data_IF_047819489708
#
_entry.id   IF_047819489708
#
_cell.length_a   1.000
_cell.length_b   1.000
_cell.length_c   1.000
_cell.angle_alpha   90.00
_cell.angle_beta   90.00
_cell.angle_gamma   90.00
#
_symmetry.space_group_name_H-M   'P 1'
#
loop_
_entity.id
_entity.type
_entity.pdbx_description
1 polymer ?
#
# COMPACT_ATOMS: atom_id res chain seq x y z
N UNK A 1 -30.70 -34.89 40.05
CA UNK A 1 -31.37 -33.79 40.16
C UNK A 1 -31.45 -32.65 39.19
N UNK A 2 -32.38 -32.43 38.47
CA UNK A 2 -32.39 -31.33 37.27
C UNK A 2 -31.25 -29.84 37.35
N UNK A 3 -30.87 -30.22 35.65
CA UNK A 3 -30.20 -28.48 35.65
C UNK A 3 -31.41 -27.56 35.50
N UNK A 4 -30.86 -26.32 35.33
CA UNK A 4 -30.70 -25.77 34.46
C UNK A 4 -29.56 -24.66 33.98
N UNK A 5 -29.65 -23.09 33.08
CA UNK A 5 -30.33 -23.32 31.35
C UNK A 5 -29.45 -22.45 30.70
N UNK A 6 -28.87 -22.63 29.87
CA UNK A 6 -28.77 -21.97 28.83
C UNK A 6 -29.67 -20.76 28.24
N UNK A 7 -29.14 -19.39 28.51
CA UNK A 7 -28.63 -18.67 27.81
C UNK A 7 -28.74 -18.05 26.44
N UNK A 8 -29.40 -18.60 25.72
CA UNK A 8 -29.08 -18.03 24.09
C UNK A 8 -29.52 -16.55 23.60
N UNK A 9 -28.53 -15.82 23.18
CA UNK A 9 -28.71 -14.46 22.09
C UNK A 9 -29.50 -14.02 21.38
N UNK A 10 -30.51 -13.79 21.62
CA UNK A 10 -31.46 -13.74 19.94
C UNK A 10 -30.81 -12.37 19.33
N UNK A 11 -30.36 -13.12 17.61
CA UNK A 11 -30.45 -12.65 16.66
C UNK A 11 -31.60 -11.43 16.06
N UNK A 12 -31.82 -10.24 16.61
CA UNK A 12 -32.20 -9.31 16.04
C UNK A 12 -32.51 -9.88 13.92
N UNK A 13 -32.93 -9.98 13.71
CA UNK A 13 -33.75 -9.98 11.69
C UNK A 13 -34.23 -8.25 11.80
N UNK A 14 -33.23 -8.37 10.48
CA UNK A 14 -33.67 -6.30 9.83
C UNK A 14 -35.12 -6.89 9.86
N UNK A 15 -35.92 -5.92 9.79
CA UNK A 15 -37.49 -5.94 9.51
C UNK A 15 -37.46 -5.39 7.68
N UNK A 16 -37.53 -6.15 7.02
CA UNK A 16 -37.73 -5.58 5.78
C UNK A 16 -39.60 -5.23 5.68
N UNK A 17 -39.85 -3.98 5.44
CA UNK A 17 -40.84 -3.21 5.12
C UNK A 17 -41.65 -4.40 4.01
N UNK A 18 -42.68 -4.06 4.51
CA UNK A 18 -43.85 -4.83 3.26
C UNK A 18 -43.45 -4.02 2.15
N UNK A 19 -42.89 -5.20 1.23
CA UNK A 19 -43.41 -5.12 -0.19
C UNK A 19 -44.49 -5.44 -1.10
N UNK A 20 -45.24 -4.14 -1.69
CA UNK A 20 -46.45 -3.51 -1.71
C UNK A 20 -46.88 -4.61 -2.80
N UNK A 21 -47.25 -5.72 -2.77
CA UNK A 21 -47.96 -6.67 -3.86
C UNK A 21 -49.12 -6.59 -4.03
N UNK A 22 -49.62 -5.24 -3.84
CA UNK A 22 -51.37 -5.16 -3.61
C UNK A 22 -51.55 -5.15 -5.66
N UNK A 23 -50.93 -4.62 -5.94
CA UNK A 23 -50.99 -4.24 -7.98
C UNK A 23 -50.81 -5.97 -8.45
N UNK A 24 -49.56 -6.59 -7.90
CA UNK A 24 -49.48 -8.18 -8.55
C UNK A 24 -50.92 -8.87 -8.08
N UNK A 25 -51.31 -8.71 -6.86
CA UNK A 25 -52.88 -9.43 -6.45
C UNK A 25 -54.10 -9.19 -7.72
N UNK A 26 -53.93 -7.69 -7.47
CA UNK A 26 -55.04 -7.08 -8.53
C UNK A 26 -54.66 -7.57 -9.58
N UNK A 27 -53.54 -7.63 -10.51
CA UNK A 27 -53.45 -8.49 -11.98
C UNK A 27 -54.03 -9.95 -11.78
N UNK A 28 -53.86 -10.53 -10.84
CA UNK A 28 -54.07 -11.94 -10.75
C UNK A 28 -55.04 -12.36 -10.42
N UNK A 29 -56.34 -11.66 -9.79
CA UNK A 29 -57.14 -11.13 -9.54
C UNK A 29 -57.95 -11.31 -10.85
N UNK A 30 -58.04 -10.11 -11.62
CA UNK A 30 -58.49 -9.86 -13.18
C UNK A 30 -58.19 -10.86 -13.78
N UNK A 31 -57.14 -11.95 -14.25
CA UNK A 31 -56.50 -12.45 -14.90
C UNK A 31 -57.47 -13.94 -14.74
N UNK A 32 -58.14 -14.14 -13.23
CA UNK A 32 -58.88 -15.60 -13.40
C UNK A 32 -60.48 -15.27 -13.25
N UNK A 33 -60.81 -14.15 -12.87
CA UNK A 33 -62.57 -13.66 -13.33
C UNK A 33 -62.66 -13.65 -14.83
N UNK A 34 -61.97 -13.78 -16.18
CA UNK A 34 -62.00 -13.10 -17.61
C UNK A 34 -61.88 -14.66 -18.41
N UNK A 35 -62.75 -15.73 -17.78
CA UNK A 35 -63.06 -16.96 -18.47
C UNK A 35 -64.12 -17.19 -19.30
N UNK A 36 -64.25 -16.13 -20.10
CA UNK A 36 -65.55 -16.97 -21.16
C UNK A 36 -65.35 -16.07 -22.66
N UNK A 37 -65.24 -15.99 -23.46
CA UNK A 37 -66.10 -15.66 -24.84
C UNK A 37 -64.85 -14.37 -25.41
N UNK A 38 -64.22 -14.68 -26.65
CA UNK A 38 -63.63 -14.31 -27.71
C UNK A 38 -62.36 -13.37 -27.30
N UNK A 39 -61.21 -13.56 -28.31
CA UNK A 39 -59.98 -13.60 -28.34
C UNK A 39 -60.11 -11.83 -29.38
N UNK A 40 -59.92 -10.71 -28.92
CA UNK A 40 -59.12 -9.63 -29.46
C UNK A 40 -58.06 -9.37 -28.72
N UNK A 41 -57.22 -8.92 -29.72
CA UNK A 41 -55.86 -8.92 -29.48
C UNK A 41 -55.45 -7.36 -28.50
N UNK A 42 -54.87 -7.96 -27.39
CA UNK A 42 -55.00 -6.57 -26.19
C UNK A 42 -54.42 -5.35 -26.60
N UNK A 43 -55.25 -4.55 -26.70
CA UNK A 43 -54.49 -3.02 -26.62
C UNK A 43 -53.75 -2.90 -25.10
N UNK A 44 -52.50 -2.60 -25.69
CA UNK A 44 -51.22 -1.97 -24.26
C UNK A 44 -52.26 -0.80 -23.50
N UNK A 45 -52.44 -1.13 -22.62
CA UNK A 45 -52.74 -0.52 -21.67
C UNK A 45 -51.50 0.36 -21.01
N UNK A 46 -51.98 1.99 -21.55
CA UNK A 46 -50.46 3.07 -20.63
C UNK A 46 -51.27 2.51 -19.24
N UNK A 47 -49.79 2.14 -18.59
CA UNK A 47 -49.28 2.26 -17.38
C UNK A 47 -50.20 3.36 -16.85
N UNK A 48 -51.20 3.59 -15.73
CA UNK A 48 -51.12 5.46 -15.24
C UNK A 48 -49.77 5.04 -14.44
N UNK A 49 -49.14 6.48 -14.73
CA UNK A 49 -47.96 6.99 -14.42
C UNK A 49 -48.70 7.87 -12.69
N UNK A 50 -48.49 6.91 -11.43
CA UNK A 50 -48.58 7.29 -10.60
C UNK A 50 -47.20 8.51 -10.32
N UNK A 51 -47.74 9.74 -10.21
CA UNK A 51 -46.30 10.46 -9.36
C UNK A 51 -45.62 10.20 -8.34
N UNK A 52 -45.26 9.11 -8.37
CA UNK A 52 -44.29 9.18 -7.13
C UNK A 52 -43.49 9.95 -7.46
N UNK A 53 -42.84 11.03 -6.34
CA UNK A 53 -41.90 11.44 -6.14
C UNK A 53 -40.74 10.50 -6.10
N UNK A 54 -39.06 9.95 -6.59
CA UNK A 54 -38.55 9.46 -6.73
C UNK A 54 -37.70 9.78 -5.57
N UNK A 55 -37.44 8.58 -4.53
CA UNK A 55 -37.43 8.31 -3.01
C UNK A 55 -35.58 9.48 -3.06
N UNK A 56 -35.56 10.78 -2.69
CA UNK A 56 -34.35 11.40 -2.57
C UNK A 56 -33.03 10.82 -3.25
N UNK A 57 -32.44 11.16 -4.20
CA UNK A 57 -31.46 10.00 -4.82
C UNK A 57 -30.19 10.22 -3.46
N UNK A 58 -29.58 9.24 -3.37
CA UNK A 58 -28.51 8.73 -2.39
C UNK A 58 -27.84 10.04 -2.68
N UNK A 59 -27.00 10.49 -1.26
CA UNK A 59 -26.38 11.63 -0.97
C UNK A 59 -25.00 11.37 -1.99
N UNK A 60 -24.46 11.75 -2.34
CA UNK A 60 -22.91 11.85 -3.00
C UNK A 60 -22.25 10.81 -2.22
N UNK A 61 -22.15 10.89 -1.18
CA UNK A 61 -20.89 10.15 -0.07
C UNK A 61 -21.88 8.80 -0.05
N UNK A 62 -23.04 8.24 -0.06
CA UNK A 62 -23.08 7.19 -0.56
C UNK A 62 -23.10 7.18 -1.50
N UNK A 63 -22.95 6.66 -2.81
CA UNK A 63 -22.69 6.66 -3.94
C UNK A 63 -21.31 6.57 -3.87
N UNK A 64 -20.59 7.44 -3.58
CA UNK A 64 -19.26 7.07 -3.63
C UNK A 64 -18.34 6.23 -2.45
N UNK A 65 -19.11 5.65 -1.51
CA UNK A 65 -18.61 4.52 -0.39
C UNK A 65 -19.17 3.50 -1.06
N UNK A 66 -20.41 3.10 -1.91
CA UNK A 66 -20.68 2.20 -2.79
C UNK A 66 -20.10 2.06 -3.87
N UNK A 67 -19.05 3.01 -4.78
CA UNK A 67 -18.58 3.14 -5.96
C UNK A 67 -17.04 2.47 -5.43
N UNK A 68 -16.72 3.07 -4.00
CA UNK A 68 -14.96 2.08 -3.63
C UNK A 68 -15.48 1.33 -3.23
N UNK A 69 -16.39 0.54 -2.89
CA UNK A 69 -16.55 -0.91 -2.35
C UNK A 69 -17.08 -1.85 -3.60
N UNK A 70 -17.49 -1.61 -4.54
CA UNK A 70 -18.00 -2.36 -5.85
C UNK A 70 -17.30 -2.09 -6.57
N UNK A 71 -16.53 -0.85 -6.91
CA UNK A 71 -15.53 -0.82 -8.19
C UNK A 71 -14.45 -1.97 -8.61
N UNK A 72 -13.80 -2.05 -7.29
CA UNK A 72 -12.61 -2.97 -7.36
C UNK A 72 -13.47 -4.34 -7.69
N UNK A 73 -14.42 -4.67 -7.08
CA UNK A 73 -15.17 -5.60 -7.78
C UNK A 73 -15.60 -5.99 -8.73
N UNK A 74 -16.01 -5.02 -9.72
CA UNK A 74 -16.20 -5.09 -11.07
C UNK A 74 -15.35 -5.13 -11.62
N UNK A 75 -14.16 -4.46 -11.27
CA UNK A 75 -12.74 -4.64 -12.25
C UNK A 75 -12.44 -6.06 -12.35
N UNK A 76 -12.24 -6.85 -11.27
CA UNK A 76 -11.95 -7.82 -11.19
C UNK A 76 -13.30 -9.04 -11.86
N UNK A 77 -14.50 -8.72 -11.69
CA UNK A 77 -15.26 -9.69 -12.26
C UNK A 77 -15.45 -10.01 -14.14
N UNK A 78 -14.95 -8.66 -14.79
CA UNK A 78 -14.33 -8.27 -15.56
C UNK A 78 -13.16 -8.67 -16.55
N UNK A 79 -12.13 -8.83 -15.56
CA UNK A 79 -10.86 -9.87 -15.84
C UNK A 79 -11.59 -11.58 -15.95
N UNK A 80 -12.06 -11.74 -14.84
CA UNK A 80 -12.61 -12.80 -15.02
C UNK A 80 -13.35 -13.57 -15.76
N UNK A 81 -13.63 -12.37 -16.54
CA UNK A 81 -15.29 -12.93 -17.77
C UNK A 81 -14.32 -12.88 -19.26
N UNK A 82 -13.14 -11.83 -19.49
CA UNK A 82 -12.84 -11.66 -20.55
C UNK A 82 -11.16 -12.82 -21.18
N UNK A 83 -11.78 -13.43 -22.47
CA UNK A 83 -10.63 -14.53 -23.16
C UNK A 83 -9.36 -13.33 -23.24
N UNK A 84 -8.33 -13.65 -22.92
CA UNK A 84 -6.94 -13.02 -23.84
C UNK A 84 -7.47 -12.66 -25.54
N UNK A 85 -7.38 -11.73 -25.81
CA UNK A 85 -7.95 -11.29 -27.42
C UNK A 85 -7.11 -11.87 -27.98
N UNK A 86 -7.76 -12.85 -29.02
CA UNK A 86 -7.00 -13.66 -29.90
C UNK A 86 -6.29 -12.56 -30.64
N UNK A 87 -5.35 -12.14 -31.39
CA UNK A 87 -4.61 -11.26 -32.20
C UNK A 87 -4.32 -12.37 -33.33
N UNK A 88 -6.12 -12.25 -34.35
CA UNK A 88 -5.76 -13.19 -35.39
C UNK A 88 -5.00 -12.13 -36.49
N UNK A 89 -4.08 -12.79 -36.67
CA UNK A 89 -3.10 -12.35 -38.08
C UNK A 89 -3.80 -11.87 -39.43
N UNK A 90 -3.05 -11.01 -39.40
CA UNK A 90 -3.40 -10.33 -40.89
C UNK A 90 -2.12 -9.64 -41.12
N UNK A 91 -1.29 -10.78 -42.25
CA UNK A 91 -0.38 -10.35 -42.89
C UNK A 91 -1.46 -9.73 -44.58
N UNK A 92 -0.22 -8.70 -44.68
CA UNK A 92 -0.20 -7.92 -45.73
C UNK A 92 0.38 -7.19 -46.39
N UNK A 93 1.63 -7.57 -47.10
CA UNK A 93 2.58 -7.03 -47.41
C UNK A 93 1.52 -5.76 -48.57
N UNK A 94 2.60 -4.58 -48.47
CA UNK A 94 2.66 -3.67 -49.61
C UNK A 94 3.55 -2.78 -49.62
N UNK A 95 4.55 -2.67 -50.86
CA UNK A 95 6.13 -2.07 -50.81
C UNK A 95 5.53 -0.63 -51.09
N UNK A 96 6.59 0.15 -50.58
CA UNK A 96 7.08 1.80 -51.30
C UNK A 96 6.02 2.20 -52.27
N UNK A 97 5.98 3.47 -52.07
CA UNK A 97 6.45 4.93 -52.63
C UNK A 97 6.07 5.89 -52.47
N UNK A 98 7.00 6.71 -52.76
CA UNK A 98 7.63 8.08 -52.40
C UNK A 98 6.49 9.38 -52.78
N UNK A 99 6.44 10.30 -52.44
CA UNK A 99 5.61 11.43 -52.16
C UNK A 99 5.93 12.21 -51.38
N UNK A 100 6.71 13.44 -51.55
CA UNK A 100 7.31 14.97 -50.84
C UNK A 100 5.39 15.64 -51.09
N UNK A 101 4.97 16.39 -49.84
CA UNK A 101 4.09 17.37 -49.53
C UNK A 101 4.66 18.49 -48.57
N UNK A 102 5.42 19.06 -48.63
CA UNK A 102 5.71 20.54 -47.90
C UNK A 102 4.47 21.09 -47.63
N UNK A 103 4.29 22.33 -46.32
CA UNK A 103 3.84 23.32 -45.98
C UNK A 103 2.51 22.82 -44.89
N UNK A 104 2.42 23.69 -43.97
CA UNK A 104 2.59 24.42 -43.59
C UNK A 104 2.93 24.78 -41.63
N UNK A 105 3.72 25.18 -40.92
CA UNK A 105 3.43 25.75 -39.41
C UNK A 105 2.71 27.03 -39.02
N UNK A 106 1.79 27.11 -38.37
CA UNK A 106 1.16 28.13 -38.01
C UNK A 106 1.84 28.69 -36.52
N UNK A 107 2.67 29.93 -36.79
CA UNK A 107 3.05 30.52 -35.69
C UNK A 107 2.04 31.83 -35.22
N UNK A 108 2.10 31.89 -33.84
CA UNK A 108 1.44 32.73 -32.98
C UNK A 108 2.30 33.63 -32.27
N UNK A 109 2.82 35.00 -32.57
CA UNK A 109 3.75 35.50 -31.47
C UNK A 109 3.06 36.39 -31.42
N UNK A 110 3.04 37.04 -29.89
CA UNK A 110 3.15 38.63 -29.48
C UNK A 110 3.60 38.29 -28.22
N UNK A 111 4.74 39.14 -26.91
CA UNK A 111 5.10 40.57 -27.78
C UNK A 111 6.21 40.26 -26.13
N UNK A 112 7.71 40.51 -26.89
CA UNK A 112 8.74 40.78 -25.30
C UNK A 112 8.61 42.50 -25.34
N UNK A 113 7.82 42.91 -24.11
CA UNK A 113 8.60 44.66 -24.04
C UNK A 113 9.08 44.61 -22.33
N UNK A 114 10.92 45.50 -22.84
CA UNK A 114 11.61 46.02 -21.85
C UNK A 114 12.44 46.63 -22.21
N UNK A 115 13.04 47.33 -21.93
CA UNK A 115 12.90 47.99 -20.61
C UNK A 115 12.87 49.70 -19.88
N UNK A 116 12.98 50.13 -18.72
CA UNK A 116 13.17 51.95 -18.62
C UNK A 116 13.93 51.52 -16.98
N UNK A 117 15.15 52.27 -17.33
CA UNK A 117 16.23 52.74 -15.89
C UNK A 117 15.14 53.98 -15.59
N UNK A 118 15.05 54.37 -14.33
CA UNK A 118 16.45 54.75 -13.75
C UNK A 118 16.16 55.35 -12.23
N UNK A 119 17.24 56.06 -10.77
CA UNK A 119 17.34 55.20 -9.66
C UNK A 119 17.00 55.89 -8.31
N UNK A 120 17.29 55.54 -7.75
CA UNK A 120 17.24 56.28 -6.09
C UNK A 120 18.14 55.24 -4.94
N UNK A 121 18.86 54.88 -4.36
CA UNK A 121 19.42 55.12 -3.20
C UNK A 121 19.65 54.21 -2.15
N UNK A 122 20.52 54.31 -0.93
CA UNK A 122 20.62 53.26 0.02
C UNK A 122 20.43 53.42 1.14
N UNK A 123 19.86 52.29 2.08
CA UNK A 123 19.52 52.56 2.95
C UNK A 123 20.36 50.90 3.68
N UNK A 124 21.86 51.55 4.24
CA UNK A 124 22.10 50.48 5.19
C UNK A 124 21.51 50.22 6.15
N UNK A 125 21.83 49.31 6.89
CA UNK A 125 21.71 48.24 8.10
C UNK A 125 21.66 46.87 8.21
N UNK A 126 22.86 45.71 9.08
CA UNK A 126 23.17 44.95 8.73
C UNK A 126 22.41 43.71 9.37
N UNK A 127 22.55 42.75 8.95
CA UNK A 127 22.58 41.43 9.69
C UNK A 127 23.27 40.71 8.74
N UNK A 128 24.15 39.92 8.67
CA UNK A 128 25.01 39.17 9.44
C UNK A 128 24.49 37.60 8.75
N UNK A 129 24.03 37.28 8.09
CA UNK A 129 24.55 36.36 7.67
C UNK A 129 26.05 35.64 7.23
N UNK A 130 26.51 35.27 8.61
CA UNK A 130 27.95 34.35 8.66
C UNK A 130 27.62 33.31 7.90
N UNK A 131 27.93 33.34 6.85
CA UNK A 131 28.62 32.67 5.58
C UNK A 131 29.66 31.98 6.56
N UNK A 132 29.84 30.66 7.53
CA UNK A 132 31.20 30.39 7.99
C UNK A 132 30.73 28.79 7.21
N UNK A 133 31.62 29.34 6.09
CA UNK A 133 32.47 28.35 5.82
C UNK A 133 33.09 27.43 7.22
N UNK A 134 32.74 27.55 8.42
CA UNK A 134 33.16 26.38 8.92
C UNK A 134 33.48 25.40 8.68
N UNK A 135 34.98 24.87 8.23
CA UNK A 135 35.16 23.28 7.91
C UNK A 135 35.02 22.53 9.18
N UNK A 136 33.79 21.52 8.43
CA UNK A 136 33.21 20.75 9.55
C UNK A 136 34.14 19.98 9.97
N UNK A 137 34.26 19.86 11.71
CA UNK A 137 35.01 19.39 12.65
C UNK A 137 34.54 18.00 12.66
N UNK A 138 34.62 17.11 13.13
CA UNK A 138 34.20 15.34 13.01
C UNK A 138 33.70 15.78 14.59
N UNK A 139 32.18 15.57 15.02
CA UNK A 139 32.13 15.67 16.13
C UNK A 139 32.59 14.86 17.19
N UNK A 140 33.06 14.83 18.40
CA UNK A 140 34.06 14.44 19.29
C UNK A 140 32.43 13.37 20.12
N UNK A 141 32.34 12.48 20.45
CA UNK A 141 31.29 11.73 21.33
C UNK A 141 30.69 12.14 22.46
N UNK A 142 31.10 13.50 23.38
CA UNK A 142 31.14 13.99 24.39
C UNK A 142 30.38 15.44 23.44
N UNK A 143 30.44 15.68 22.66
CA UNK A 143 29.96 17.13 22.09
C UNK A 143 28.05 16.49 21.84
N UNK A 144 28.40 15.18 20.99
CA UNK A 144 27.10 14.66 20.73
C UNK A 144 26.00 14.59 21.86
N UNK A 145 26.52 14.55 23.14
CA UNK A 145 26.06 14.28 24.59
C UNK A 145 25.34 15.09 25.38
N UNK A 146 26.32 16.25 24.72
CA UNK A 146 26.48 17.80 25.46
C UNK A 146 25.29 18.53 24.98
N UNK A 147 25.22 18.30 22.99
CA UNK A 147 23.95 18.74 22.17
C UNK A 147 22.53 18.32 23.09
N UNK A 148 22.62 17.36 23.16
CA UNK A 148 20.96 16.73 24.02
C UNK A 148 20.89 17.36 25.25
N UNK A 149 21.73 17.42 26.42
CA UNK A 149 21.49 17.69 27.91
C UNK A 149 21.20 19.41 27.52
N UNK A 150 21.64 20.39 26.44
CA UNK A 150 21.73 21.44 25.70
C UNK A 150 20.34 21.61 24.92
N UNK A 151 19.71 20.65 24.64
CA UNK A 151 18.73 20.74 23.46
C UNK A 151 19.10 21.47 22.26
N UNK A 152 20.43 21.36 21.98
CA UNK A 152 20.98 21.82 20.71
C UNK A 152 20.56 21.20 19.50
N UNK A 153 19.26 21.30 19.15
CA UNK A 153 18.85 20.85 17.78
C UNK A 153 19.31 21.09 16.74
N UNK A 154 19.82 22.25 16.48
CA UNK A 154 20.43 22.53 15.65
C UNK A 154 21.43 22.01 14.98
N UNK A 155 22.67 21.67 16.37
CA UNK A 155 23.68 21.02 16.03
C UNK A 155 23.35 19.41 15.83
N UNK A 156 22.57 19.24 16.43
CA UNK A 156 21.43 17.44 16.43
C UNK A 156 21.30 17.28 14.95
N UNK A 157 20.95 17.84 14.06
CA UNK A 157 20.77 18.02 12.64
C UNK A 157 21.63 17.91 11.78
N UNK A 158 22.38 19.19 12.20
CA UNK A 158 23.66 18.87 11.44
C UNK A 158 24.50 17.33 11.40
N UNK A 159 24.46 17.00 12.65
CA UNK A 159 24.85 15.43 13.27
C UNK A 159 24.12 14.81 11.78
N UNK A 160 23.01 15.05 12.15
CA UNK A 160 22.41 13.74 11.15
C UNK A 160 22.51 13.55 10.05
N UNK A 161 23.14 15.29 9.37
CA UNK A 161 23.21 15.08 8.18
C UNK A 161 24.51 14.92 7.44
N UNK A 162 25.50 14.75 8.52
CA UNK A 162 27.23 14.74 7.96
C UNK A 162 27.35 13.63 8.48
N UNK A 163 27.23 12.86 9.63
CA UNK A 163 28.05 12.04 10.52
C UNK A 163 26.51 11.16 11.12
N UNK A 164 25.97 10.75 10.82
CA UNK A 164 24.58 10.26 11.24
C UNK A 164 24.88 8.97 12.54
N UNK A 165 25.65 8.29 11.74
CA UNK A 165 26.56 6.83 12.62
C UNK A 165 26.80 7.17 14.31
N UNK A 166 27.07 8.54 14.52
CA UNK A 166 27.37 9.00 15.76
C UNK A 166 26.16 9.10 17.03
N UNK A 167 24.70 9.70 16.08
CA UNK A 167 23.60 9.05 16.78
C UNK A 167 23.21 7.87 17.29
N UNK A 168 23.52 7.13 16.52
CA UNK A 168 23.32 5.54 16.95
C UNK A 168 24.28 4.56 17.96
N UNK A 169 25.66 5.35 17.79
CA UNK A 169 26.63 4.94 18.68
C UNK A 169 26.71 4.69 20.37
N UNK A 170 27.15 4.11 20.91
CA UNK A 170 27.14 3.56 22.29
C UNK A 170 28.48 4.08 22.50
N UNK A 171 28.28 5.29 23.71
CA UNK A 171 29.58 5.72 23.88
C UNK A 171 29.33 5.72 25.89
N UNK A 172 30.24 4.53 26.09
CA UNK A 172 29.87 3.99 27.62
C UNK A 172 29.11 2.97 27.23
N UNK A 173 27.99 2.68 27.85
CA UNK A 173 26.55 2.34 27.69
C UNK A 173 25.47 3.23 27.39
N UNK A 174 25.71 4.31 26.49
CA UNK A 174 24.67 5.05 26.72
C UNK A 174 24.58 5.87 24.71
N UNK A 175 23.51 5.34 24.40
CA UNK A 175 23.25 5.99 23.35
C UNK A 175 22.91 7.78 23.23
N UNK A 176 22.67 8.70 22.51
CA UNK A 176 22.37 9.94 22.45
C UNK A 176 20.89 10.05 23.02
N UNK A 177 20.08 8.70 22.09
CA UNK A 177 18.64 8.65 22.29
C UNK A 177 18.62 8.38 23.87
N UNK A 178 19.29 7.37 24.27
CA UNK A 178 19.14 6.47 25.44
C UNK A 178 19.38 7.67 26.72
N UNK A 179 19.71 8.63 26.63
CA UNK A 179 20.58 9.52 27.16
C UNK A 179 19.82 10.59 27.54
N UNK A 180 19.03 11.08 26.07
CA UNK A 180 18.06 12.03 26.13
C UNK A 180 16.72 11.35 27.41
N UNK A 181 16.18 10.21 27.04
CA UNK A 181 15.69 9.08 27.53
C UNK A 181 15.71 9.41 29.09
N UNK A 182 16.58 9.16 29.37
CA UNK A 182 17.14 9.24 31.14
C UNK A 182 17.17 10.35 31.48
N UNK A 183 17.22 11.29 31.06
CA UNK A 183 17.07 12.82 31.51
C UNK A 183 15.38 13.34 31.40
N UNK A 184 14.56 12.32 30.68
CA UNK A 184 12.87 12.56 31.36
C UNK A 184 12.37 13.97 30.21
N UNK A 185 11.51 14.04 30.76
CA UNK A 185 10.32 14.54 30.27
C UNK A 185 10.89 15.60 29.60
N UNK A 186 11.76 16.45 30.31
CA UNK A 186 12.37 17.54 29.63
C UNK A 186 13.06 18.11 28.21
N UNK A 187 13.20 15.91 28.24
CA UNK A 187 14.37 16.23 27.13
C UNK A 187 13.11 15.08 26.02
N UNK A 188 12.03 14.71 26.16
CA UNK A 188 11.07 14.25 25.29
C UNK A 188 11.28 14.93 23.73
N UNK A 189 10.92 16.13 23.41
CA UNK A 189 11.41 16.94 22.30
C UNK A 189 12.49 16.03 21.16
N UNK A 190 13.58 16.37 22.05
CA UNK A 190 14.98 15.91 21.72
C UNK A 190 14.85 14.31 21.20
N UNK A 191 14.23 13.61 22.03
CA UNK A 191 14.42 11.85 21.70
C UNK A 191 13.24 11.91 20.51
N UNK A 192 12.30 12.43 20.55
CA UNK A 192 11.31 12.51 19.39
C UNK A 192 12.20 13.21 18.26
N UNK A 193 13.19 13.90 18.04
CA UNK A 193 13.91 14.17 17.12
C UNK A 193 14.57 13.45 16.67
N UNK A 194 15.28 13.25 17.27
CA UNK A 194 16.45 12.05 17.07
C UNK A 194 15.79 10.61 16.42
N UNK A 195 14.66 10.05 16.75
CA UNK A 195 13.81 9.53 16.66
C UNK A 195 12.95 9.45 14.49
N UNK A 196 13.06 11.02 14.69
CA UNK A 196 12.51 11.10 13.49
C UNK A 196 13.41 11.56 12.20
N UNK A 197 15.01 11.33 12.90
CA UNK A 197 16.07 11.43 11.86
C UNK A 197 16.38 9.75 12.22
N UNK A 198 15.92 9.13 12.62
CA UNK A 198 16.58 7.63 12.41
C UNK A 198 15.36 7.24 11.71
N UNK A 199 13.86 7.37 11.49
CA UNK A 199 12.83 7.15 10.58
C UNK A 199 13.13 7.64 9.16
N UNK A 200 13.62 8.93 9.22
CA UNK A 200 14.38 9.59 7.72
C UNK A 200 15.16 9.15 7.22
N UNK A 201 16.26 8.65 7.92
CA UNK A 201 17.64 7.80 7.63
C UNK A 201 17.07 6.69 7.05
N UNK A 202 16.17 5.35 7.63
CA UNK A 202 15.38 4.05 7.14
C UNK A 202 14.66 4.47 5.24
N UNK A 203 13.82 5.27 5.49
CA UNK A 203 13.35 5.88 4.70
C UNK A 203 14.09 6.02 2.91
N UNK A 204 15.15 7.06 3.36
CA UNK A 204 15.74 7.36 2.62
C UNK A 204 17.05 6.62 1.99
N UNK A 205 17.30 5.64 2.89
CA UNK A 205 18.10 4.75 2.64
C UNK A 205 18.03 3.21 0.99
N UNK A 206 19.10 4.02 -0.06
CA UNK A 206 19.10 3.48 -1.55
C UNK A 206 19.56 2.08 -1.27
N UNK A 207 19.22 1.20 -2.30
CA UNK A 207 19.22 -0.07 -2.17
C UNK A 207 20.44 -0.75 -2.65
N UNK A 208 21.20 0.06 -3.36
CA UNK A 208 22.73 0.10 -3.51
C UNK A 208 23.72 -0.11 -2.36
N UNK A 209 23.14 0.61 -1.22
CA UNK A 209 23.83 0.60 -0.02
C UNK A 209 23.38 -0.45 0.70
N UNK A 210 21.82 -0.65 0.60
CA UNK A 210 22.04 -2.11 1.95
C UNK A 210 22.70 -3.15 1.76
N UNK A 211 23.25 -3.06 0.64
CA UNK A 211 24.50 -4.28 0.50
C UNK A 211 25.80 -4.34 0.95
N UNK A 212 25.70 -2.76 1.45
CA UNK A 212 27.15 -2.53 2.07
C UNK A 212 27.20 -3.27 3.31
N UNK A 213 28.13 -3.84 3.75
CA UNK A 213 28.17 -4.49 5.16
C UNK A 213 28.23 -3.53 6.15
N UNK A 214 28.87 -2.29 5.94
CA UNK A 214 28.65 -1.45 6.89
C UNK A 214 27.05 -0.78 7.30
N UNK A 215 26.52 -0.67 6.10
CA UNK A 215 25.09 -0.03 6.34
C UNK A 215 24.65 -1.57 7.42
N UNK A 216 24.84 -2.56 6.79
CA UNK A 216 24.19 -3.49 7.78
C UNK A 216 24.30 -3.65 9.27
N UNK A 217 25.40 -2.98 9.65
CA UNK A 217 26.01 -2.27 11.24
C UNK A 217 25.42 -1.20 11.63
N UNK A 218 24.97 -0.62 10.81
CA UNK A 218 24.28 1.00 11.15
C UNK A 218 22.53 0.62 11.55
N UNK A 219 22.16 -0.49 10.63
CA UNK A 219 20.72 -1.00 10.69
C UNK A 219 20.68 -1.88 11.79
N UNK A 220 21.68 -2.66 11.88
CA UNK A 220 21.56 -3.40 13.44
C UNK A 220 21.60 -2.29 14.77
N UNK A 221 22.44 -1.28 14.52
CA UNK A 221 22.92 -0.56 15.91
C UNK A 221 21.18 0.77 15.69
N UNK A 222 20.23 0.64 14.76
CA UNK A 222 19.07 1.50 14.52
C UNK A 222 18.01 0.69 15.38
N UNK A 223 18.30 -0.65 14.84
CA UNK A 223 17.56 -1.73 15.28
C UNK A 223 17.14 -1.37 17.16
N UNK A 224 18.15 -1.89 17.75
CA UNK A 224 18.59 -1.18 19.19
C UNK A 224 18.01 -0.41 19.32
N UNK A 225 18.38 0.49 19.02
CA UNK A 225 18.01 1.90 19.38
C UNK A 225 16.17 2.27 19.38
N UNK A 226 15.93 1.56 18.65
CA UNK A 226 14.47 1.59 17.89
C UNK A 226 13.53 0.73 19.27
N UNK A 227 13.82 -0.44 19.27
CA UNK A 227 13.76 -1.53 20.52
C UNK A 227 13.68 -0.62 21.51
N UNK A 228 14.67 -0.09 21.76
CA UNK A 228 14.55 0.63 23.56
C UNK A 228 13.60 2.05 23.22
N UNK A 229 13.40 2.75 22.12
CA UNK A 229 12.30 3.54 22.63
C UNK A 229 11.15 3.17 22.33
N UNK A 230 11.22 1.80 22.16
CA UNK A 230 9.63 1.06 22.32
C UNK A 230 9.32 0.37 23.62
N UNK A 231 10.44 0.08 23.77
CA UNK A 231 10.30 -0.71 25.43
C UNK A 231 10.48 0.79 26.73
N UNK A 232 10.55 1.60 26.67
CA UNK A 232 10.37 2.77 27.35
C UNK A 232 9.05 3.32 27.35
N UNK A 233 8.38 3.16 26.03
CA UNK A 233 7.26 3.16 25.99
C UNK A 233 7.21 4.45 25.22
N UNK A 234 8.06 4.88 24.34
CA UNK A 234 7.41 6.16 23.06
C UNK A 234 6.07 5.71 21.93
N UNK A 235 6.80 4.47 21.75
CA UNK A 235 5.50 4.00 20.39
C UNK A 235 4.26 4.29 21.09
N UNK A 236 3.65 4.59 22.50
CA UNK A 236 2.49 5.28 22.63
C UNK A 236 2.29 6.87 22.23
N UNK A 237 3.31 7.54 21.51
CA UNK A 237 3.02 8.76 21.11
C UNK A 237 3.46 8.97 19.86
N UNK A 238 4.11 7.95 18.79
CA UNK A 238 4.67 7.62 17.93
C UNK A 238 4.30 6.27 17.04
N UNK A 239 3.16 6.51 15.95
CA UNK A 239 2.47 5.18 15.61
C UNK A 239 3.08 4.72 14.95
N UNK A 240 4.58 5.66 14.05
CA UNK A 240 5.30 4.86 13.16
C UNK A 240 6.37 4.69 13.27
N UNK A 241 6.40 4.41 14.93
CA UNK A 241 7.90 4.30 15.43
C UNK A 241 7.80 2.49 14.88
N UNK A 242 6.74 1.71 15.43
CA UNK A 242 6.74 0.01 15.37
C UNK A 242 6.91 -0.25 14.00
N UNK A 243 6.55 0.38 12.96
CA UNK A 243 6.83 0.33 11.73
C UNK A 243 7.97 0.49 10.99
N UNK A 244 8.91 1.49 11.32
CA UNK A 244 10.33 1.59 11.29
C UNK A 244 11.19 0.84 12.28
N UNK A 245 10.85 0.25 13.07
CA UNK A 245 11.65 -0.88 14.19
C UNK A 245 11.43 -2.19 12.86
N UNK A 246 9.85 -2.44 12.61
CA UNK A 246 9.81 -3.68 11.60
C UNK A 246 10.79 -3.55 10.34
N UNK A 247 10.47 -2.91 9.82
CA UNK A 247 11.24 -2.05 8.59
C UNK A 247 12.65 -2.46 8.39
N UNK A 248 13.63 -1.81 9.72
CA UNK A 248 14.89 -1.91 10.08
C UNK A 248 15.03 -3.41 10.28
N UNK A 249 14.13 -4.10 11.03
CA UNK A 249 14.06 -5.80 11.74
C UNK A 249 14.61 -6.54 10.32
N UNK A 250 13.57 -6.34 9.46
CA UNK A 250 13.65 -6.84 8.17
C UNK A 250 14.65 -6.77 7.26
N UNK A 251 15.12 -5.58 7.19
CA UNK A 251 16.51 -4.89 6.03
C UNK A 251 17.83 -5.56 7.24
N UNK A 252 17.79 -5.39 8.08
CA UNK A 252 18.96 -6.42 8.77
C UNK A 252 19.42 -7.68 9.33
N UNK A 253 17.79 -8.12 9.41
CA UNK A 253 17.81 -9.49 9.27
C UNK A 253 17.02 -10.59 9.17
N UNK A 254 16.19 -9.98 7.84
CA UNK A 254 14.69 -10.50 7.69
C UNK A 254 15.03 -11.72 6.48
N UNK A 255 16.33 -11.08 5.68
CA UNK A 255 16.09 -12.18 4.89
C UNK A 255 15.94 -13.50 4.70
N UNK A 256 16.63 -14.68 5.47
CA UNK A 256 15.87 -15.85 5.84
C UNK A 256 14.62 -16.40 5.66
N UNK A 257 14.05 -15.09 6.80
CA UNK A 257 12.58 -15.38 7.04
C UNK A 257 11.49 -14.53 5.90
N UNK A 258 12.18 -14.17 5.21
CA UNK A 258 11.11 -13.48 4.20
C UNK A 258 11.31 -14.98 3.01
N UNK A 259 12.72 -15.36 2.53
CA UNK A 259 13.03 -16.42 1.71
C UNK A 259 11.61 -17.72 2.04
N UNK A 260 11.97 -17.99 3.38
CA UNK A 260 11.17 -19.34 3.43
C UNK A 260 9.51 -18.66 3.91
N UNK A 261 9.05 -17.45 4.19
CA UNK A 261 7.64 -17.40 3.88
C UNK A 261 7.26 -17.24 2.43
N UNK A 262 8.12 -16.54 1.50
CA UNK A 262 7.93 -16.95 -0.10
C UNK A 262 7.69 -18.49 -0.15
N UNK A 263 8.34 -19.03 0.20
CA UNK A 263 8.64 -20.82 -0.28
C UNK A 263 7.24 -21.30 0.59
N UNK A 264 6.63 -20.91 1.45
CA UNK A 264 5.23 -21.26 2.48
C UNK A 264 4.05 -20.80 1.46
N UNK A 265 3.98 -19.33 1.26
CA UNK A 265 3.13 -18.73 0.15
C UNK A 265 2.82 -19.37 -1.30
N UNK A 266 4.13 -19.83 -1.66
CA UNK A 266 4.38 -20.17 -2.87
C UNK A 266 3.14 -21.67 -2.51
N UNK A 267 3.74 -22.72 -1.87
CA UNK A 267 2.96 -23.47 -1.76
C UNK A 267 1.40 -23.93 -1.66
N UNK A 268 1.12 -22.46 -0.60
CA UNK A 268 -0.31 -22.29 -0.68
C UNK A 268 -0.73 -21.57 -2.11
N UNK A 269 -0.49 -20.77 -2.19
CA UNK A 269 -0.73 -20.11 -4.16
C UNK A 269 -0.93 -21.39 -5.11
N UNK A 270 -0.05 -22.85 -5.17
CA UNK A 270 -0.46 -23.94 -5.75
C UNK A 270 -1.45 -24.79 -5.18
N UNK A 271 -1.55 -24.89 -4.03
CA UNK A 271 -2.69 -25.52 -3.24
C UNK A 271 -4.11 -24.78 -3.46
N UNK A 272 -3.80 -23.56 -4.26
CA UNK A 272 -5.11 -22.69 -4.75
C UNK A 272 -6.21 -22.07 -3.26
N UNK A 273 -6.79 -22.27 -3.42
CA UNK A 273 -8.39 -22.04 -2.48
C UNK A 273 -8.02 -22.97 -0.92
N UNK A 274 -7.98 -23.49 -1.38
CA UNK A 274 -7.59 -24.88 -0.14
C UNK A 274 -6.15 -24.30 0.63
N UNK A 275 -5.67 -23.54 0.08
CA UNK A 275 -4.23 -23.46 0.40
C UNK A 275 -3.84 -22.04 1.60
N UNK A 276 -5.34 -21.20 1.31
CA UNK A 276 -5.52 -20.04 1.73
C UNK A 276 -4.24 -19.21 1.53
N UNK A 277 -3.37 -18.70 0.42
CA UNK A 277 -2.32 -18.09 0.13
C UNK A 277 -2.67 -16.77 0.71
N UNK A 278 -3.84 -16.12 1.20
CA UNK A 278 -3.43 -14.52 1.60
C UNK A 278 -3.41 -14.67 3.23
N UNK A 279 -4.31 -15.69 3.45
CA UNK A 279 -4.34 -15.87 5.47
C UNK A 279 -3.32 -16.35 5.53
N UNK A 280 -2.15 -17.22 4.92
CA UNK A 280 -0.99 -17.61 4.95
C UNK A 280 0.20 -16.65 5.42
N UNK A 281 -0.11 -15.59 4.26
CA UNK A 281 0.75 -14.79 4.46
C UNK A 281 0.84 -13.55 5.58
N UNK A 282 -0.52 -13.39 5.59
CA UNK A 282 -1.04 -12.62 6.46
C UNK A 282 -0.22 -12.90 8.14
N UNK A 283 -1.13 -14.36 8.71
CA UNK A 283 -0.87 -15.15 9.80
C UNK A 283 1.12 -15.42 9.97
N UNK A 284 1.66 -15.38 8.44
CA UNK A 284 3.24 -15.06 8.83
C UNK A 284 3.55 -13.91 9.14
N UNK A 285 3.48 -12.53 8.99
CA UNK A 285 3.88 -11.54 9.31
C UNK A 285 3.32 -11.30 10.26
N UNK A 286 1.81 -11.08 10.73
CA UNK A 286 0.93 -11.46 12.08
C UNK A 286 2.31 -11.82 13.23
N UNK A 287 2.09 -12.83 13.32
CA UNK A 287 3.68 -14.15 13.87
C UNK A 287 4.63 -13.64 14.04
N UNK A 288 5.15 -12.93 12.94
CA UNK A 288 6.74 -11.96 12.92
C UNK A 288 6.61 -11.34 14.05
N UNK A 289 5.67 -9.95 13.71
CA UNK A 289 5.26 -8.97 14.48
C UNK A 289 5.73 -9.23 15.74
N UNK A 290 4.34 -10.19 16.50
CA UNK A 290 3.97 -10.93 17.63
C UNK A 290 5.31 -11.23 18.29
N UNK A 291 6.20 -11.60 17.56
CA UNK A 291 7.40 -12.61 18.26
C UNK A 291 8.24 -11.35 18.54
N UNK A 292 8.08 -10.05 17.91
CA UNK A 292 9.10 -9.05 17.94
C UNK A 292 9.12 -8.37 18.89
N UNK A 293 7.46 -7.67 19.19
CA UNK A 293 6.75 -6.90 19.93
C UNK A 293 6.49 -7.13 21.18
N UNK A 294 5.66 -8.20 21.30
CA UNK A 294 5.14 -8.87 22.06
C UNK A 294 3.84 -8.29 22.64
N UNK A 295 3.65 -7.22 22.75
CA UNK A 295 2.50 -6.21 22.83
C UNK A 295 1.40 -6.20 21.96
N UNK A 296 0.35 -6.93 21.85
CA UNK A 296 -0.98 -6.85 21.60
C UNK A 296 -1.71 -5.06 20.84
N UNK A 297 -1.34 -4.31 21.88
CA UNK A 297 -1.41 -2.58 21.23
C UNK A 297 -0.47 -2.14 20.46
N UNK A 298 0.26 -2.25 20.56
CA UNK A 298 1.33 -2.37 19.29
C UNK A 298 0.80 -2.74 18.16
N UNK A 299 0.33 -4.04 17.60
CA UNK A 299 0.16 -4.22 16.57
C UNK A 299 -1.12 -3.89 15.95
N UNK A 300 -1.96 -3.30 16.61
CA UNK A 300 -3.12 -2.40 16.19
C UNK A 300 -3.00 -1.38 15.45
N UNK A 301 -1.78 -0.85 15.69
CA UNK A 301 -1.52 0.14 15.02
C UNK A 301 -0.58 0.26 13.84
N UNK A 302 -0.65 -1.29 13.38
CA UNK A 302 0.50 -1.39 12.66
C UNK A 302 -0.17 -2.38 11.49
N UNK A 303 -1.54 -2.34 11.50
CA UNK A 303 -2.46 -3.03 10.65
C UNK A 303 -1.54 -2.70 8.75
N UNK A 304 -1.94 -1.52 8.93
CA UNK A 304 -1.48 -1.28 7.06
C UNK A 304 -0.62 -1.58 7.18
N UNK A 305 0.94 -1.44 7.86
CA UNK A 305 2.21 -2.28 7.50
C UNK A 305 2.16 -3.43 7.40
N UNK A 306 1.18 -4.35 8.02
CA UNK A 306 1.27 -5.92 8.00
C UNK A 306 0.12 -6.36 6.67
N UNK A 307 -0.40 -5.57 6.42
CA UNK A 307 -0.97 -5.75 5.04
C UNK A 307 -0.06 -5.48 3.64
N UNK A 308 0.37 -4.06 4.09
CA UNK A 308 1.88 -4.08 2.82
C UNK A 308 2.68 -5.37 2.70
N UNK A 309 3.00 -5.38 4.63
CA UNK A 309 4.23 -6.72 4.07
C UNK A 309 3.80 -8.16 3.73
N UNK A 310 2.33 -8.33 3.87
CA UNK A 310 1.26 -9.42 3.03
C UNK A 310 1.38 -9.39 2.16
N UNK A 311 0.75 -8.49 1.18
CA UNK A 311 0.82 -8.25 -0.20
C UNK A 311 1.81 -8.59 -1.25
N UNK A 312 3.35 -8.20 -0.45
CA UNK A 312 4.53 -7.76 -0.65
C UNK A 312 4.92 -9.86 -0.74
N UNK A 313 4.62 -10.70 0.21
CA UNK A 313 4.92 -12.01 0.23
C UNK A 313 4.35 -12.69 -0.71
N UNK A 314 2.90 -12.13 -0.89
CA UNK A 314 2.06 -13.08 -2.09
C UNK A 314 2.42 -12.69 -4.03
N UNK A 315 3.58 -11.32 -3.81
CA UNK A 315 4.06 -10.70 -5.00
C UNK A 315 5.09 -11.17 -5.05
N UNK A 316 6.09 -11.58 -4.15
CA UNK A 316 7.27 -12.39 -4.29
C UNK A 316 6.96 -13.71 -4.33
N UNK A 317 5.87 -14.72 -4.07
CA UNK A 317 5.80 -16.12 -4.27
C UNK A 317 5.04 -16.08 -5.34
N UNK A 318 4.36 -15.36 -6.01
CA UNK A 318 4.04 -15.77 -7.58
C UNK A 318 5.08 -15.39 -8.24
N UNK A 319 5.87 -14.01 -8.51
CA UNK A 319 6.87 -13.98 -9.42
C UNK A 319 7.71 -15.30 -9.13
N UNK A 320 7.91 -15.85 -7.89
CA UNK A 320 8.97 -17.13 -7.85
C UNK A 320 8.56 -17.93 -8.37
N UNK A 321 7.11 -18.51 -8.32
CA UNK A 321 6.60 -19.23 -9.34
C UNK A 321 6.40 -19.04 -10.58
N UNK A 322 6.23 -18.04 -11.38
CA UNK A 322 6.87 -17.47 -12.48
C UNK A 322 7.69 -17.80 -12.80
N UNK A 323 8.93 -17.67 -12.28
CA UNK A 323 10.55 -18.01 -12.42
C UNK A 323 10.80 -19.40 -12.46
N UNK A 324 9.85 -20.43 -12.20
CA UNK A 324 10.28 -22.11 -12.48
C UNK A 324 9.90 -22.02 -14.07
N UNK A 325 9.28 -21.58 -14.39
CA UNK A 325 8.74 -21.71 -16.02
C UNK A 325 9.49 -20.88 -16.95
N UNK A 326 9.58 -19.68 -16.63
CA UNK A 326 10.14 -18.75 -17.36
C UNK A 326 11.69 -18.15 -16.78
N UNK A 327 12.03 -17.67 -17.69
CA UNK A 327 13.75 -17.16 -17.65
C UNK A 327 13.17 -15.86 -16.80
N UNK A 328 13.75 -15.25 -16.34
CA UNK A 328 13.59 -14.14 -15.61
C UNK A 328 14.85 -13.81 -13.82
N UNK A 329 14.18 -12.45 -14.02
CA UNK A 329 15.69 -12.50 -12.84
C UNK A 329 14.41 -12.39 -11.49
N UNK A 330 14.50 -12.17 -10.19
CA UNK A 330 14.40 -12.16 -8.96
C UNK A 330 13.96 -10.92 -9.12
N UNK A 331 12.59 -10.82 -7.97
CA UNK A 331 12.62 -9.26 -7.60
C UNK A 331 13.54 -9.16 -5.93
N UNK A 332 14.25 -7.90 -5.70
CA UNK A 332 15.00 -8.03 -4.90
C UNK A 332 14.10 -7.75 -3.43
N UNK A 333 14.60 -8.80 -2.45
CA UNK A 333 14.33 -8.93 -1.20
C UNK A 333 14.31 -7.51 -0.58
N UNK A 334 15.12 -6.47 -0.45
CA UNK A 334 15.66 -5.65 -0.24
C UNK A 334 14.42 -4.54 -0.49
N UNK A 335 13.48 -4.94 -1.09
CA UNK A 335 12.33 -4.18 -1.72
C UNK A 335 11.15 -4.19 -0.92
N UNK A 336 11.36 -5.61 -0.19
CA UNK A 336 10.08 -6.00 1.05
C UNK A 336 9.49 -5.03 2.00
N UNK A 337 8.20 -4.49 2.17
CA UNK A 337 7.49 -3.93 3.11
C UNK A 337 7.62 -2.59 3.64
N UNK A 338 8.48 -1.69 2.24
CA UNK A 338 8.76 -0.21 2.36
C UNK A 338 8.12 0.34 1.84
N UNK A 339 7.77 0.27 0.99
CA UNK A 339 6.77 1.46 -0.02
C UNK A 339 6.42 0.30 -1.43
N UNK A 340 6.20 1.17 -2.41
CA UNK A 340 5.17 0.29 -3.58
C UNK A 340 6.24 -0.15 -4.42
N UNK A 341 7.57 -0.50 -3.98
CA UNK A 341 9.15 -0.88 -4.77
C UNK A 341 8.99 -2.18 -5.10
N UNK A 342 8.42 -3.03 -4.55
CA UNK A 342 7.73 -4.96 -4.83
C UNK A 342 6.68 -4.83 -5.66
N UNK A 343 6.04 -3.87 -6.00
CA UNK A 343 4.50 -3.68 -6.47
C UNK A 343 5.07 -3.43 -7.97
N UNK A 344 6.32 -2.32 -8.31
CA UNK A 344 6.78 -1.47 -9.41
C UNK A 344 7.62 -2.47 -9.87
N UNK A 345 8.34 -3.28 -9.08
CA UNK A 345 9.52 -4.38 -9.88
C UNK A 345 8.29 -5.68 -10.75
N UNK A 346 7.35 -5.89 -9.63
CA UNK A 346 6.74 -7.12 -10.58
C UNK A 346 5.83 -6.56 -11.80
N UNK A 347 5.18 -5.22 -11.91
CA UNK A 347 4.51 -4.70 -12.59
C UNK A 347 5.43 -4.96 -13.97
N UNK A 348 6.38 -4.29 -13.57
CA UNK A 348 7.50 -4.29 -15.04
C UNK A 348 8.51 -5.45 -15.08
N UNK A 349 8.27 -6.26 -14.32
CA UNK A 349 8.28 -7.54 -14.89
C UNK A 349 7.49 -8.81 -15.75
N UNK A 350 6.28 -8.28 -14.93
CA UNK A 350 5.32 -8.73 -16.21
C UNK A 350 5.32 -8.19 -17.28
N UNK A 351 5.21 -6.71 -17.24
CA UNK A 351 5.32 -6.59 -18.60
C UNK A 351 6.30 -6.96 -19.82
N UNK A 352 7.44 -6.59 -18.95
CA UNK A 352 9.31 -7.58 -19.83
C UNK A 352 8.72 -8.60 -20.48
N UNK A 353 8.10 -9.41 -19.74
CA UNK A 353 7.84 -11.33 -19.79
C UNK A 353 6.64 -11.33 -20.38
N UNK A 354 5.65 -10.80 -21.02
CA UNK A 354 4.42 -10.74 -21.27
C UNK A 354 4.24 -11.77 -22.44
N UNK A 355 4.90 -11.97 -23.08
CA UNK A 355 4.56 -13.03 -24.70
C UNK A 355 4.97 -14.93 -23.76
N UNK A 356 6.14 -14.80 -22.99
CA UNK A 356 6.53 -15.80 -22.18
C UNK A 356 5.40 -16.34 -21.49
N UNK A 357 4.97 -15.44 -20.60
CA UNK A 357 3.97 -15.65 -19.71
C UNK A 357 2.52 -16.21 -20.31
N UNK A 358 2.24 -15.88 -21.43
CA UNK A 358 1.05 -15.81 -22.05
C UNK A 358 0.98 -17.03 -22.52
N UNK A 359 2.64 -17.85 -23.15
CA UNK A 359 3.14 -19.39 -23.63
C UNK A 359 2.89 -20.37 -22.94
N UNK A 360 3.95 -20.01 -21.79
CA UNK A 360 4.53 -21.17 -20.66
C UNK A 360 3.32 -21.39 -19.35
N UNK A 361 2.84 -20.03 -18.34
CA UNK A 361 2.47 -20.54 -16.96
C UNK A 361 0.76 -21.13 -17.57
N UNK A 362 0.13 -21.71 -16.23
CA UNK A 362 -0.59 -22.60 -16.27
C UNK A 362 -2.06 -21.30 -16.09
N UNK A 363 -3.17 -21.43 -16.66
CA UNK A 363 -4.38 -20.56 -16.81
C UNK A 363 -4.21 -20.06 -15.03
N UNK A 364 -4.27 -20.93 -13.83
CA UNK A 364 -3.84 -20.45 -12.50
C UNK A 364 -3.61 -19.43 -12.08
N UNK A 365 -2.28 -19.72 -12.69
CA UNK A 365 -1.00 -18.82 -12.49
C UNK A 365 -1.48 -17.66 -12.67
N UNK A 366 -1.66 -17.22 -14.45
CA UNK A 366 -1.78 -16.16 -15.12
C UNK A 366 -2.98 -15.48 -14.58
N UNK A 367 -3.86 -16.07 -14.11
CA UNK A 367 -5.19 -15.44 -13.27
C UNK A 367 -4.67 -14.94 -11.93
N UNK A 368 -4.03 -15.83 -11.18
CA UNK A 368 -3.36 -14.97 -9.83
C UNK A 368 -2.45 -14.05 -10.24
N UNK A 369 -1.48 -13.60 -10.96
CA UNK A 369 -0.65 -12.81 -11.29
C UNK A 369 -1.19 -11.27 -11.75
N UNK A 370 -3.06 -11.79 -13.10
CA UNK A 370 -3.81 -10.72 -13.28
C UNK A 370 -4.43 -9.75 -12.08
N UNK A 371 -5.14 -10.85 -10.91
CA UNK A 371 -5.36 -10.24 -9.59
C UNK A 371 -4.72 -10.11 -8.65
N UNK A 372 -3.65 -10.27 -8.49
CA UNK A 372 -2.16 -9.59 -7.83
C UNK A 372 -1.91 -7.78 -8.58
N UNK A 373 -2.11 -7.94 -9.75
CA UNK A 373 -1.72 -6.26 -10.72
C UNK A 373 -2.29 -5.64 -10.42
N UNK A 374 -4.03 -6.17 -10.46
CA UNK A 374 -5.55 -5.13 -10.78
C UNK A 374 -5.46 -4.94 -9.16
N UNK A 375 -5.43 -5.81 -8.05
CA UNK A 375 -5.96 -5.30 -7.26
C UNK A 375 -4.85 -4.17 -6.33
N UNK A 376 -3.58 -4.70 -6.35
CA UNK A 376 -2.82 -3.64 -5.79
C UNK A 376 -2.88 -2.59 -6.76
N UNK A 377 -2.85 -2.45 -7.68
CA UNK A 377 -3.13 -0.74 -8.50
C UNK A 377 -3.04 0.11 -8.00
N UNK A 378 -3.03 1.36 -8.33
CA UNK A 378 -3.38 2.49 -7.63
C UNK A 378 -3.08 2.47 -5.79
N UNK A 379 -3.59 4.00 -5.49
CA UNK A 379 -3.41 4.56 -4.22
C UNK A 379 -4.62 5.26 -3.80
N UNK A 380 -5.32 4.52 -4.00
CA UNK A 380 -6.64 5.38 -3.62
C UNK A 380 -7.42 4.64 -2.60
N UNK A 381 -7.24 3.05 -2.69
CA UNK A 381 -7.72 2.36 -1.11
C UNK A 381 -6.06 1.48 -0.62
N UNK A 382 -6.71 1.28 0.53
CA UNK A 382 -5.86 1.06 2.28
C UNK A 382 -5.37 -0.50 1.34
N UNK A 383 -3.54 -0.65 1.80
CA UNK A 383 -3.31 -1.94 1.92
C UNK A 383 -4.40 -3.21 2.69
N UNK A 384 -5.06 -2.88 3.88
CA UNK A 384 -5.85 -3.34 4.41
C UNK A 384 -6.81 -4.03 3.64
N UNK A 385 -7.63 -2.94 2.99
CA UNK A 385 -8.73 -2.90 1.69
C UNK A 385 -8.08 -3.79 0.90
N UNK A 386 -6.98 -3.87 0.24
CA UNK A 386 -6.75 -4.73 -1.25
C UNK A 386 -6.09 -6.46 -0.25
N UNK A 387 -5.75 -6.18 0.78
CA UNK A 387 -5.72 -7.58 1.46
C UNK A 387 -6.92 -8.61 1.45
N UNK A 388 -8.12 -7.45 2.14
CA UNK A 388 -9.20 -7.79 2.05
C UNK A 388 -9.81 -8.39 0.51
N UNK A 389 -9.65 -7.54 -0.31
CA UNK A 389 -10.57 -7.91 -1.76
C UNK A 389 -9.44 -8.88 -2.40
N UNK A 390 -8.16 -9.20 -2.13
CA UNK A 390 -7.05 -10.90 -2.19
C UNK A 390 -7.60 -12.22 -1.61
N UNK A 391 -7.96 -11.86 -0.75
CA UNK A 391 -8.60 -13.05 0.13
C UNK A 391 -9.91 -13.51 -0.30
N UNK A 392 -10.61 -12.38 -0.65
CA UNK A 392 -12.27 -12.64 -1.44
C UNK A 392 -11.98 -13.55 -2.86
N UNK A 393 -10.88 -13.04 -3.17
CA UNK A 393 -10.63 -13.74 -4.68
C UNK A 393 -9.40 -14.88 -4.30
N UNK A 394 -8.31 -15.11 -3.85
CA UNK A 394 -7.38 -16.18 -3.89
C UNK A 394 -7.64 -17.27 -2.96
N UNK A 395 -8.68 -17.00 -1.93
CA UNK A 395 -8.55 -17.66 -0.47
C UNK A 395 -10.33 -18.13 -0.36
N UNK A 396 -11.28 -17.73 -0.74
CA UNK A 396 -12.65 -18.07 -0.92
C UNK A 396 -13.35 -17.84 -2.11
N UNK A 397 -13.23 -17.32 -3.74
CA UNK A 397 -13.00 -16.94 -4.49
C UNK A 397 -13.43 -18.29 -5.26
N UNK A 398 -14.50 -18.45 -6.37
CA UNK A 398 -14.78 -19.75 -7.13
C UNK A 398 -13.63 -20.31 -7.94
N UNK A 399 -12.52 -19.68 -7.84
CA UNK A 399 -11.15 -19.69 -8.91
C UNK A 399 -11.08 -19.70 -10.49
N UNK A 400 -9.90 -20.47 -10.43
CA UNK A 400 -9.84 -20.67 -12.20
C UNK A 400 -9.57 -22.10 -12.46
#
# INVERSE_FOLDING_TARGET
>A
MLTPCTTLSLWTMPTFGPFNHESLIESLGKSLDVNTASSTVPKRQSLSSSLCLPDRLPNSSFIQREAEKAGPKAILRQLRRSPSPSSSEADDDFESEDGSHTRDPSSASTQSTSPSNSPSQPNHLPNHIQNSNSSWKDPQPFEVLRAVERKDVVYLMEIRDRAFHLLLRKWGDVTPLLHAMRIGKSHRDVAIILLGSFSRYINHLDDSELQKPRTKTVLKALRANLKLAIDVGLAKSQSDLTASFLQTLIMSEGEKWIHAQTSNVMIALRAGIAGEPVKTADAAVRKFATRELGKAELIASLEDYIANAASDLLLLAAWSLALESIQGESIPISYFARDDRVYKAFVERLEKNEKVIRQSLSRRLKWQLRVLKAVLEGRTITFRRKVEVLAEELDQGEGV
#
